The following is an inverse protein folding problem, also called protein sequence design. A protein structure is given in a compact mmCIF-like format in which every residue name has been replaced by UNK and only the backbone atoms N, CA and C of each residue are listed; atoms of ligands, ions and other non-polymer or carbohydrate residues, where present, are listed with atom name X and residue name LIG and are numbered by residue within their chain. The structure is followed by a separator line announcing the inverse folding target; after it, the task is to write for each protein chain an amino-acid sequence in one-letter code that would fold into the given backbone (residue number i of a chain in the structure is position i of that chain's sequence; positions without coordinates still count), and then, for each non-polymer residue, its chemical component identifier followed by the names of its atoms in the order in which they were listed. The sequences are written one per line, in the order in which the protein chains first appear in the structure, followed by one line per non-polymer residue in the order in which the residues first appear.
data_IF_791913200240
#
_entry.id   IF_791913200240
#
_cell.length_a   1.000
_cell.length_b   1.000
_cell.length_c   1.000
_cell.angle_alpha   90.00
_cell.angle_beta   90.00
_cell.angle_gamma   90.00
#
_symmetry.space_group_name_H-M   'P 1'
#
loop_
_entity.id
_entity.type
_entity.pdbx_description
1 polymer ?
#
# COMPACT_ATOMS: atom_id res chain seq x y z
N UNK A 1 -23.17 2.59 7.60
CA UNK A 1 -23.40 3.73 6.64
C UNK A 1 -23.98 2.58 5.19
N UNK A 2 -25.05 2.75 4.35
CA UNK A 2 -25.21 2.23 2.72
C UNK A 2 -25.19 3.48 2.32
N UNK A 3 -24.04 3.44 1.00
CA UNK A 3 -24.04 4.78 0.51
C UNK A 3 -23.99 4.03 -1.40
N UNK A 4 -24.23 4.71 -2.15
CA UNK A 4 -24.30 4.06 -3.63
C UNK A 4 -23.59 4.85 -4.22
N UNK A 5 -22.04 4.60 -5.01
CA UNK A 5 -20.87 5.19 -5.28
C UNK A 5 -20.88 4.82 -6.86
N UNK A 6 -20.02 5.70 -7.64
CA UNK A 6 -20.14 5.10 -9.23
C UNK A 6 -18.66 5.40 -8.93
N UNK A 7 -17.71 4.19 -9.17
CA UNK A 7 -16.63 4.10 -9.24
C UNK A 7 -15.92 3.13 -10.55
N UNK A 8 -14.94 3.69 -10.97
CA UNK A 8 -14.14 3.07 -12.29
C UNK A 8 -13.72 1.40 -11.98
N UNK A 9 -14.33 1.08 -13.33
CA UNK A 9 -14.41 -0.42 -13.29
C UNK A 9 -12.56 -1.12 -12.96
N UNK A 10 -11.34 -0.26 -12.99
CA UNK A 10 -10.27 -1.02 -12.63
C UNK A 10 -10.09 -1.04 -11.17
N UNK A 11 -10.45 0.42 -10.40
CA UNK A 11 -11.09 0.27 -9.05
C UNK A 11 -11.79 -0.98 -8.71
N UNK A 12 -12.72 -1.26 -9.03
CA UNK A 12 -13.79 -2.31 -8.64
C UNK A 12 -12.84 -3.40 -8.60
N UNK A 13 -12.01 -3.84 -9.61
CA UNK A 13 -11.45 -5.41 -10.20
C UNK A 13 -10.28 -5.51 -9.17
N UNK A 14 -9.59 -4.31 -8.68
CA UNK A 14 -8.44 -4.56 -7.63
C UNK A 14 -8.99 -4.65 -6.22
N UNK A 15 -9.90 -3.70 -6.10
CA UNK A 15 -10.85 -4.05 -4.43
C UNK A 15 -11.43 -5.56 -4.23
N UNK A 16 -11.93 -6.32 -5.89
CA UNK A 16 -12.27 -7.44 -6.03
C UNK A 16 -11.08 -8.95 -5.29
N UNK A 17 -9.87 -8.11 -6.04
CA UNK A 17 -8.98 -9.28 -5.86
C UNK A 17 -8.84 -9.24 -4.40
N UNK A 18 -8.26 -7.59 -3.92
CA UNK A 18 -7.70 -7.76 -2.57
C UNK A 18 -8.67 -7.90 -1.40
N UNK A 19 -10.07 -8.07 -1.68
CA UNK A 19 -11.34 -8.60 -0.73
C UNK A 19 -11.31 -10.53 -0.95
N UNK A 20 -10.92 -10.48 -2.43
CA UNK A 20 -11.31 -12.35 -1.94
C UNK A 20 -9.58 -12.94 -1.22
N UNK A 21 -8.37 -12.03 -1.73
CA UNK A 21 -7.24 -12.57 -1.08
C UNK A 21 -7.04 -12.31 0.72
N UNK A 22 -8.04 -11.26 0.90
CA UNK A 22 -7.94 -10.81 2.82
C UNK A 22 -9.15 -11.79 3.30
N UNK A 23 -10.30 -12.68 1.93
CA UNK A 23 -11.58 -13.20 3.01
C UNK A 23 -12.76 -11.79 3.74
N UNK A 24 -12.89 -10.59 3.05
CA UNK A 24 -13.06 -9.73 3.55
C UNK A 24 -14.43 -9.07 2.44
N UNK A 25 -15.15 -8.82 2.92
CA UNK A 25 -16.38 -7.70 2.23
C UNK A 25 -15.77 -7.17 1.45
N UNK A 26 -16.08 -6.99 0.21
CA UNK A 26 -16.03 -5.46 -0.89
C UNK A 26 -16.04 -4.06 -0.19
N UNK A 27 -16.96 -3.84 0.08
CA UNK A 27 -17.63 -2.86 1.08
C UNK A 27 -16.33 -2.41 1.88
N UNK A 28 -15.85 -3.53 2.95
CA UNK A 28 -15.24 -3.22 3.79
C UNK A 28 -14.10 -2.65 3.30
N UNK A 29 -13.33 -3.40 2.43
CA UNK A 29 -12.05 -2.94 1.77
C UNK A 29 -12.42 -1.35 1.52
N UNK A 30 -13.12 -1.28 0.66
CA UNK A 30 -13.41 -0.17 -0.21
C UNK A 30 -13.45 0.95 0.92
N UNK A 31 -14.35 0.83 1.71
CA UNK A 31 -14.09 2.07 2.76
C UNK A 31 -12.95 1.94 3.97
N UNK A 32 -12.19 0.75 3.69
CA UNK A 32 -10.78 1.04 4.35
C UNK A 32 -9.73 1.43 3.55
N UNK A 33 -9.88 1.49 2.28
CA UNK A 33 -9.23 2.39 1.32
C UNK A 33 -9.76 3.67 1.42
N UNK A 34 -10.74 4.11 1.55
CA UNK A 34 -11.00 5.51 1.84
C UNK A 34 -10.65 5.92 2.80
N UNK A 35 -10.76 5.43 3.64
CA UNK A 35 -10.26 5.96 4.95
C UNK A 35 -8.13 6.37 5.18
N UNK A 36 -7.58 5.57 4.16
CA UNK A 36 -6.60 5.33 4.02
C UNK A 36 -5.96 6.69 3.13
N UNK A 37 -7.06 6.78 1.83
CA UNK A 37 -6.68 7.95 0.85
C UNK A 37 -7.37 9.27 1.45
N UNK A 38 -8.15 9.87 2.71
CA UNK A 38 -8.24 10.44 3.40
C UNK A 38 -7.66 11.24 4.39
N UNK A 39 -6.52 10.35 4.88
CA UNK A 39 -5.12 10.40 5.78
C UNK A 39 -4.03 10.79 4.68
N UNK A 40 -4.24 12.63 5.08
CA UNK A 40 -2.75 13.00 4.51
C UNK A 40 -1.62 12.04 4.57
N UNK A 41 -1.19 11.71 2.99
CA UNK A 41 0.21 11.01 3.00
C UNK A 41 1.34 11.95 3.50
N UNK A 42 2.09 11.49 4.62
CA UNK A 42 2.95 12.19 5.35
C UNK A 42 4.06 11.49 4.66
N UNK A 43 4.79 12.15 3.28
CA UNK A 43 6.30 11.56 2.79
C UNK A 43 6.86 12.59 4.21
N UNK A 44 7.37 11.71 4.84
CA UNK A 44 9.04 12.47 5.26
C UNK A 44 9.66 12.65 4.02
N UNK A 45 10.45 14.01 3.90
CA UNK A 45 11.35 14.44 3.19
C UNK A 45 12.87 14.68 3.99
N UNK A 46 13.45 14.38 3.57
CA UNK A 46 15.03 14.65 3.89
C UNK A 46 15.55 15.26 2.83
N UNK A 47 16.07 16.79 2.48
CA UNK A 47 16.47 17.20 1.49
C UNK A 47 15.70 17.60 0.66
N UNK A 48 14.58 17.37 0.35
CA UNK A 48 13.54 17.15 -0.79
C UNK A 48 13.42 15.87 -1.70
N UNK A 49 13.81 14.91 -0.72
CA UNK A 49 13.53 13.52 -1.11
C UNK A 49 13.31 12.70 -0.14
N UNK A 50 12.04 11.72 -0.62
CA UNK A 50 11.01 10.81 0.09
C UNK A 50 12.35 10.31 0.98
N UNK A 51 11.96 10.16 2.65
CA UNK A 51 12.53 8.94 3.47
C UNK A 51 11.89 8.09 3.86
N UNK A 52 12.30 6.77 3.95
CA UNK A 52 11.81 6.38 4.65
C UNK A 52 12.47 5.57 6.27
N UNK A 53 11.66 6.10 6.85
CA UNK A 53 12.70 5.86 8.41
C UNK A 53 12.53 4.40 9.09
N UNK A 54 13.74 3.69 9.36
CA UNK A 54 14.20 2.09 9.63
C UNK A 54 14.53 2.59 11.33
N UNK A 55 14.07 1.52 11.85
CA UNK A 55 14.58 1.34 13.37
C UNK A 55 16.46 1.77 13.32
N UNK A 56 16.20 2.63 14.58
CA UNK A 56 17.85 2.70 15.11
C UNK A 56 18.47 1.38 14.90
N UNK A 57 19.97 0.55 14.20
CA UNK A 57 20.57 -0.55 14.17
C UNK A 57 20.38 -0.87 13.10
N UNK A 58 19.36 -0.63 12.05
CA UNK A 58 18.93 -1.67 10.74
C UNK A 58 19.78 -1.15 10.21
N UNK A 59 20.92 -3.12 9.72
CA UNK A 59 21.72 -2.58 8.88
C UNK A 59 21.40 -2.39 7.18
N UNK A 60 22.56 -1.66 6.80
CA UNK A 60 22.51 -1.13 5.07
C UNK A 60 21.78 -2.09 4.45
N UNK A 61 21.06 -1.77 3.40
CA UNK A 61 20.80 -2.40 2.35
C UNK A 61 21.81 -2.52 1.27
N UNK A 62 22.57 -3.76 1.16
CA UNK A 62 23.74 -4.06 0.36
C UNK A 62 23.31 -4.25 -0.92
N UNK A 63 24.34 -3.99 -2.31
CA UNK A 63 23.93 -4.68 -3.24
C UNK A 63 24.13 -6.66 -3.37
N UNK A 64 24.07 -6.80 -2.33
CA UNK A 64 24.29 -8.57 -2.13
C UNK A 64 22.83 -8.91 -1.75
N UNK A 65 22.34 -7.81 -1.09
CA UNK A 65 20.76 -8.67 -0.64
C UNK A 65 20.21 -7.73 -2.10
N UNK A 66 20.26 -6.80 -2.96
CA UNK A 66 19.34 -6.75 -3.62
C UNK A 66 19.52 -7.55 -4.97
N UNK A 67 20.57 -8.22 -5.70
CA UNK A 67 21.15 -9.58 -6.14
C UNK A 67 20.38 -10.89 -5.76
N UNK A 68 20.24 -10.82 -4.56
CA UNK A 68 19.88 -12.57 -3.98
C UNK A 68 17.85 -12.65 -3.81
N UNK A 69 17.34 -11.41 -3.68
CA UNK A 69 16.21 -11.10 -4.17
C UNK A 69 15.72 -11.39 -5.39
N UNK A 70 16.74 -10.47 -6.52
CA UNK A 70 16.07 -10.64 -7.85
C UNK A 70 16.38 -12.21 -8.47
N UNK A 71 17.56 -12.77 -7.79
CA UNK A 71 17.18 -14.05 -7.88
C UNK A 71 16.60 -15.18 -7.74
N UNK A 72 15.26 -14.69 -6.52
CA UNK A 72 14.39 -15.64 -6.11
C UNK A 72 12.77 -15.67 -6.87
N UNK A 73 12.94 -14.64 -8.23
CA UNK A 73 11.89 -14.71 -9.23
C UNK A 73 11.93 -15.76 -10.05
#
# INVERSE_FOLDING_TARGET
MRTTLDLDDDVIAAARELASSQRRSLGSVISELARRGLMPGRVEADDGLPVIRVPAGTPPITPEMVRRALDED
#
